data_IF_553505133607
#
_entry.id   IF_553505133607
#
_cell.length_a   1.000
_cell.length_b   1.000
_cell.length_c   1.000
_cell.angle_alpha   90.00
_cell.angle_beta   90.00
_cell.angle_gamma   90.00
#
_symmetry.space_group_name_H-M   'P 1'
#
loop_
_entity.id
_entity.type
_entity.pdbx_description
1 polymer ?
#
# COMPACT_ATOMS: atom_id res chain seq x y z
N UNK A 1 10.28 -17.15 -4.86
CA UNK A 1 9.19 -16.92 -5.71
C UNK A 1 8.13 -17.03 -5.15
N UNK A 2 7.84 -17.31 -4.10
CA UNK A 2 6.19 -17.64 -3.13
C UNK A 2 6.55 -16.46 -2.53
N UNK A 3 7.58 -15.81 -1.47
CA UNK A 3 7.93 -15.13 -0.67
C UNK A 3 7.52 -13.28 -1.50
N UNK A 4 7.45 -13.66 -3.06
CA UNK A 4 6.93 -12.14 -3.36
C UNK A 4 5.58 -12.10 -2.90
N UNK A 5 5.10 -13.04 -3.52
CA UNK A 5 3.87 -13.16 -3.41
C UNK A 5 2.95 -13.02 -2.07
N UNK A 6 3.35 -13.59 -1.04
CA UNK A 6 3.43 -13.47 -0.11
C UNK A 6 3.86 -11.85 0.84
N UNK A 7 4.98 -11.40 0.94
CA UNK A 7 4.91 -9.91 0.37
C UNK A 7 4.28 -8.87 -0.16
N UNK A 8 4.05 -9.23 -1.50
CA UNK A 8 2.45 -8.28 -2.21
C UNK A 8 1.55 -8.44 -1.04
N UNK A 9 0.85 -10.00 -1.32
CA UNK A 9 -0.16 -9.82 -0.50
C UNK A 9 -0.49 -9.19 0.91
N UNK A 10 0.41 -9.33 1.22
CA UNK A 10 0.61 -8.43 3.02
C UNK A 10 0.68 -6.70 2.58
N UNK A 11 1.04 -6.42 1.58
CA UNK A 11 1.02 -4.98 1.21
C UNK A 11 -0.43 -4.71 1.09
N UNK A 12 -0.73 -5.58 0.16
CA UNK A 12 -2.23 -5.48 -0.56
C UNK A 12 -3.43 -5.64 1.05
N UNK A 13 -3.09 -6.43 1.39
CA UNK A 13 -3.80 -6.28 2.88
C UNK A 13 -4.35 -5.06 3.79
N UNK A 14 -3.20 -4.53 3.53
CA UNK A 14 -2.82 -3.77 4.66
C UNK A 14 -3.44 -2.36 3.47
N UNK A 15 -3.36 -2.29 2.27
CA UNK A 15 -4.54 -1.62 1.37
C UNK A 15 -5.99 -1.74 1.12
N UNK A 16 -6.64 -2.87 1.92
CA UNK A 16 -7.63 -2.98 1.80
C UNK A 16 -8.71 -2.60 2.42
N UNK A 17 -8.48 -1.69 2.77
CA UNK A 17 -9.60 -0.59 3.33
C UNK A 17 -9.85 0.37 2.49
N UNK A 18 -11.43 1.02 2.51
CA UNK A 18 -11.31 2.39 2.18
C UNK A 18 -10.68 3.62 2.75
N UNK A 19 -10.53 3.43 3.94
CA UNK A 19 -10.26 4.58 4.84
C UNK A 19 -8.66 4.46 4.40
N UNK A 20 -8.24 3.85 4.88
CA UNK A 20 -6.42 3.37 4.53
C UNK A 20 -5.93 3.80 3.16
N UNK A 21 -6.86 3.38 1.97
CA UNK A 21 -6.75 3.98 0.57
C UNK A 21 -6.74 5.22 0.41
N UNK A 22 -7.58 5.99 1.32
CA UNK A 22 -7.62 7.50 1.33
C UNK A 22 -6.74 8.11 2.13
N UNK A 23 -5.58 7.63 3.29
CA UNK A 23 -4.79 7.97 3.36
C UNK A 23 -3.64 8.55 2.74
N UNK A 24 -3.47 7.05 1.89
CA UNK A 24 -2.01 6.56 1.15
C UNK A 24 -2.76 7.54 -0.39
N UNK A 25 -3.44 7.99 -0.64
CA UNK A 25 -4.37 9.25 -1.56
C UNK A 25 -3.51 10.30 -1.46
N UNK A 26 -3.77 10.93 0.18
CA UNK A 26 -3.30 12.14 0.64
C UNK A 26 -2.15 11.98 0.76
N UNK A 27 -1.58 11.11 1.34
CA UNK A 27 0.13 11.24 1.27
C UNK A 27 0.80 11.34 0.26
N UNK A 28 0.44 10.82 -0.93
CA UNK A 28 0.66 11.11 -2.19
C UNK A 28 0.97 12.72 -2.60
N UNK A 29 0.46 13.19 -2.12
CA UNK A 29 0.68 14.34 -2.34
C UNK A 29 1.77 15.53 -1.56
N UNK A 30 2.32 14.71 -0.41
CA UNK A 30 3.95 15.12 0.58
C UNK A 30 3.88 14.57 1.94
N UNK A 31 4.22 14.59 2.79
CA UNK A 31 4.29 14.42 3.67
C UNK A 31 3.49 15.36 4.73
N UNK A 32 2.58 14.40 5.74
CA UNK A 32 1.38 15.00 6.41
C UNK A 32 1.85 15.17 7.77
N UNK A 33 1.12 15.55 8.76
CA UNK A 33 1.11 15.47 10.04
C UNK A 33 -0.11 14.68 10.58
N UNK A 34 -0.03 13.83 11.41
CA UNK A 34 -1.15 12.66 12.01
C UNK A 34 -2.03 13.65 12.00
N UNK A 35 -1.85 15.04 12.75
CA UNK A 35 -3.43 16.01 13.11
C UNK A 35 -3.72 16.49 11.84
N UNK A 36 -3.00 16.86 11.29
CA UNK A 36 -3.84 16.87 9.43
C UNK A 36 -4.66 15.80 8.78
N UNK A 37 -4.44 14.36 8.87
CA UNK A 37 -4.88 13.30 9.06
C UNK A 37 -6.35 12.94 9.53
N UNK A 38 -5.94 13.39 10.72
CA UNK A 38 -7.21 12.99 11.93
C UNK A 38 -7.92 14.53 11.33
N UNK A 39 -7.72 15.38 11.14
CA UNK A 39 -8.69 16.36 10.50
C UNK A 39 -9.46 16.01 9.71
N UNK A 40 -9.07 14.96 8.85
CA UNK A 40 -9.76 14.87 6.75
C UNK A 40 -10.70 13.91 7.69
N UNK A 41 -10.49 13.47 8.68
CA UNK A 41 -11.30 12.20 8.82
C UNK A 41 -12.07 12.67 10.47
N UNK A 42 -13.51 12.08 10.28
CA UNK A 42 -14.33 12.23 11.81
C UNK A 42 -14.01 10.72 12.59
N UNK A 43 -12.56 10.62 12.40
CA UNK A 43 -12.30 9.36 13.33
C UNK A 43 -11.57 9.94 14.96
N UNK A 44 -11.52 8.67 16.09
CA UNK A 44 -11.02 8.94 16.64
C UNK A 44 -9.09 8.99 16.56
N UNK A 45 -8.57 9.51 17.28
CA UNK A 45 -7.18 9.23 17.08
C UNK A 45 -6.35 7.70 17.47
N UNK A 46 -7.06 7.02 18.29
CA UNK A 46 -6.79 5.75 18.93
C UNK A 46 -7.06 4.81 17.22
N UNK A 47 -8.27 5.27 16.55
CA UNK A 47 -8.74 4.33 15.24
C UNK A 47 -7.59 4.76 14.27
N UNK A 48 -7.19 6.09 13.99
CA UNK A 48 -6.32 6.47 13.33
C UNK A 48 -4.87 6.30 13.32
N UNK A 49 -4.49 5.78 14.73
CA UNK A 49 -3.12 5.73 15.10
C UNK A 49 -2.82 4.06 14.90
N UNK A 50 -3.82 3.13 15.29
CA UNK A 50 -4.16 1.40 14.56
C UNK A 50 -4.14 1.55 12.87
N UNK A 51 -5.20 2.41 11.85
CA UNK A 51 -4.81 2.59 10.35
C UNK A 51 -3.37 2.65 10.38
N UNK A 52 -3.03 3.54 11.02
CA UNK A 52 -1.64 4.23 10.53
C UNK A 52 -0.27 2.97 10.68
N UNK A 53 -0.20 2.13 12.57
CA UNK A 53 0.48 1.33 11.93
C UNK A 53 0.14 0.03 11.43
N UNK A 54 -0.83 -0.21 10.63
CA UNK A 54 -0.75 -1.25 9.74
C UNK A 54 -0.31 -0.70 8.38
N UNK A 55 -0.26 0.39 7.89
CA UNK A 55 0.28 0.82 6.87
C UNK A 55 1.62 0.96 6.92
N UNK A 56 2.18 1.62 8.26
CA UNK A 56 3.74 1.42 8.63
C UNK A 56 4.19 -0.05 8.62
N UNK A 57 3.62 -0.78 9.13
CA UNK A 57 3.90 -2.13 9.12
C UNK A 57 4.53 -2.94 7.97
N UNK A 58 3.47 -2.47 6.85
CA UNK A 58 3.27 -2.93 5.82
C UNK A 58 4.74 -2.57 4.52
N UNK A 59 5.04 -1.43 5.46
CA UNK A 59 6.21 -0.47 4.43
C UNK A 59 5.82 0.46 3.63
N UNK A 60 4.90 0.70 3.38
CA UNK A 60 4.03 1.45 2.38
C UNK A 60 4.33 3.22 2.66
N UNK A 61 4.27 3.20 4.13
CA UNK A 61 4.37 4.43 5.05
C UNK A 61 5.62 4.43 5.78
N UNK A 62 6.12 5.40 5.74
CA UNK A 62 7.18 5.65 7.16
C UNK A 62 6.68 6.70 8.14
N UNK A 63 7.43 6.76 9.14
CA UNK A 63 6.66 8.41 9.89
C UNK A 63 8.22 8.30 10.85
N UNK A 64 8.22 10.03 11.33
CA UNK A 64 8.97 10.72 11.65
C UNK A 64 8.70 11.05 12.80
N UNK A 65 9.16 11.63 13.95
CA UNK A 65 8.77 12.27 14.69
C UNK A 65 9.67 13.44 15.11
N UNK A 66 8.54 14.56 15.25
CA UNK A 66 9.99 15.57 16.05
C UNK A 66 8.90 16.45 16.66
N UNK A 67 9.23 16.61 17.91
CA UNK A 67 8.77 16.53 19.70
C UNK A 67 7.27 15.73 19.72
N UNK A 68 6.37 16.61 19.48
CA UNK A 68 5.08 16.00 19.97
C UNK A 68 4.30 15.55 18.89
N UNK A 69 5.13 15.97 17.33
CA UNK A 69 4.31 15.47 16.01
C UNK A 69 4.59 14.72 15.27
N UNK A 70 3.67 13.71 15.13
CA UNK A 70 4.30 12.46 13.95
C UNK A 70 3.77 12.79 12.70
N UNK A 71 4.83 13.01 11.74
CA UNK A 71 4.47 12.35 10.34
C UNK A 71 4.67 11.65 9.24
N UNK A 72 3.56 11.61 8.52
CA UNK A 72 3.53 10.07 7.82
C UNK A 72 3.91 10.87 6.04
N UNK A 73 4.76 9.71 5.44
CA UNK A 73 4.84 9.71 4.32
C UNK A 73 5.04 8.35 3.71
N UNK A 74 5.07 8.53 2.15
CA UNK A 74 5.09 7.14 1.68
C UNK A 74 6.32 6.61 0.95
N UNK A 75 6.71 5.68 1.03
CA UNK A 75 8.00 5.24 0.91
C UNK A 75 8.00 4.73 -0.01
N UNK A 76 8.22 6.00 -0.86
CA UNK A 76 8.15 5.58 -2.13
C UNK A 76 9.05 4.14 -3.27
N UNK A 77 10.04 4.42 -2.64
CA UNK A 77 10.66 2.54 -2.68
C UNK A 77 9.61 1.51 -3.10
N UNK A 78 8.92 1.16 -2.01
CA UNK A 78 8.07 0.42 -1.92
C UNK A 78 6.82 0.44 -2.26
N UNK A 79 6.45 2.04 -2.59
CA UNK A 79 5.43 1.79 -3.87
C UNK A 79 5.49 1.33 -5.05
N UNK A 80 6.80 2.04 -5.39
CA UNK A 80 7.05 1.77 -6.82
C UNK A 80 7.45 0.35 -7.14
N UNK A 81 8.05 -0.48 -6.08
CA UNK A 81 8.52 -2.00 -6.39
C UNK A 81 6.91 -2.93 -6.46
N UNK A 82 6.08 -2.29 -5.54
CA UNK A 82 4.51 -3.14 -5.50
C UNK A 82 3.93 -2.59 -7.41
N UNK A 83 3.96 -1.41 -7.51
CA UNK A 83 3.30 -0.89 -8.92
C UNK A 83 4.17 -1.28 -9.94
N UNK A 84 5.50 -1.58 -9.65
CA UNK A 84 6.13 -3.01 -10.85
C UNK A 84 5.70 -4.36 -10.69
N UNK A 85 5.80 -4.79 -9.49
CA UNK A 85 5.24 -6.50 -9.55
C UNK A 85 3.41 -6.22 -10.44
N UNK A 86 2.47 -5.75 -9.71
CA UNK A 86 1.57 -5.17 -10.00
C UNK A 86 1.13 -5.16 -11.87
N UNK A 87 2.10 -4.39 -12.22
CA UNK A 87 2.18 -4.53 -13.88
C UNK A 87 2.66 -5.36 -14.33
N UNK A 88 3.77 -6.29 -13.65
CA UNK A 88 4.07 -7.59 -14.63
C UNK A 88 3.25 -8.52 -13.90
N UNK A 89 2.48 -8.62 -13.21
CA UNK A 89 1.57 -9.71 -12.87
C UNK A 89 0.17 -9.49 -13.89
N UNK A 90 -0.64 -8.37 -13.95
CA UNK A 90 -1.51 -7.80 -14.79
C UNK A 90 -1.05 -8.09 -16.40
N UNK A 91 0.23 -8.47 -17.26
CA UNK A 91 0.72 -8.12 -17.50
C UNK A 91 0.68 -9.34 -18.84
N UNK A 92 0.22 -9.89 -20.10
CA UNK A 92 0.04 -11.22 -20.92
C UNK A 92 1.53 -11.33 -20.98
N UNK A 93 2.08 -12.59 -20.51
CA UNK A 93 3.53 -12.98 -21.01
C UNK A 93 3.68 -14.01 -22.31
N UNK A 94 4.71 -14.14 -23.03
CA UNK A 94 5.23 -15.35 -23.57
C UNK A 94 4.99 -16.82 -22.95
N UNK A 95 5.28 -16.45 -21.46
CA UNK A 95 5.52 -17.55 -20.99
C UNK A 95 4.83 -17.91 -19.99
N UNK A 96 3.01 -17.46 -20.43
CA UNK A 96 1.62 -17.43 -19.32
C UNK A 96 1.58 -19.26 -20.07
N UNK A 97 1.28 -19.75 -18.71
CA UNK A 97 0.76 -21.20 -19.18
C UNK A 97 -0.64 -21.32 -19.86
N UNK A 98 -1.07 -19.90 -19.81
CA UNK A 98 -2.34 -20.11 -21.14
C UNK A 98 -2.35 -20.01 -22.54
N UNK A 99 -0.35 -19.51 -22.55
CA UNK A 99 0.01 -19.53 -24.28
C UNK A 99 0.17 -20.81 -24.24
N UNK A 100 0.76 -22.17 -23.47
CA UNK A 100 1.31 -23.22 -23.88
C UNK A 100 -0.08 -24.01 -23.71
N UNK A 101 -1.19 -23.47 -23.27
CA UNK A 101 -2.23 -24.65 -23.09
C UNK A 101 -3.60 -23.53 -24.02
N UNK A 102 -3.29 -24.64 -25.36
CA UNK A 102 -4.59 -24.05 -26.16
C UNK A 102 -5.69 -24.67 -25.74
N UNK A 103 -6.72 -23.61 -25.26
CA UNK A 103 -8.10 -23.57 -25.08
C UNK A 103 -8.16 -23.28 -23.37
N UNK A 104 -7.06 -22.63 -23.01
CA UNK A 104 -7.17 -21.77 -21.74
C UNK A 104 -7.83 -21.14 -21.51
N UNK A 105 -8.92 -20.91 -20.57
CA UNK A 105 -9.64 -19.80 -20.17
C UNK A 105 -8.84 -18.80 -19.55
N UNK A 106 -7.89 -18.34 -20.15
CA UNK A 106 -6.67 -16.68 -19.48
C UNK A 106 -7.84 -15.58 -19.53
N UNK A 107 -7.94 -15.50 -18.51
CA UNK A 107 -8.96 -13.94 -18.72
C UNK A 107 -7.89 -13.02 -18.51
#
# INVERSE_FOLDING_TARGET
MEKIYTDTAKILKALSDPKRLRIVDMLSCGELCACQILEAFHVTQPTLSHDMKLLVEAGIVKDRREGKNIYYSLDEEVIGALQNRLSIMFQSKPECICHTNSGCGCL
#
